data_IF_792147691541
#
_entry.id   IF_792147691541
#
_cell.length_a   1.000
_cell.length_b   1.000
_cell.length_c   1.000
_cell.angle_alpha   90.00
_cell.angle_beta   90.00
_cell.angle_gamma   90.00
#
_symmetry.space_group_name_H-M   'P 1'
#
loop_
_entity.id
_entity.type
_entity.pdbx_description
1 polymer ?
#
# COMPACT_ATOMS: atom_id res chain seq x y z
N UNK A 1 19.76 -8.49 -21.96
CA UNK A 1 18.80 -7.69 -20.99
C UNK A 1 19.31 -6.60 -20.32
N UNK A 2 20.69 -6.91 -19.24
CA UNK A 2 21.20 -6.01 -18.22
C UNK A 2 21.93 -5.06 -18.63
N UNK A 3 22.53 -4.83 -19.89
CA UNK A 3 23.01 -4.15 -21.07
C UNK A 3 22.25 -2.85 -21.21
N UNK A 4 21.01 -2.95 -21.66
CA UNK A 4 19.99 -2.06 -22.08
C UNK A 4 18.85 -1.35 -20.83
N UNK A 5 19.00 -1.98 -19.62
CA UNK A 5 18.88 -1.64 -18.44
C UNK A 5 19.67 -0.69 -17.75
N UNK A 6 21.22 -0.86 -17.66
CA UNK A 6 22.07 -0.29 -17.67
C UNK A 6 22.61 1.59 -18.23
N UNK A 7 21.72 1.34 -19.47
CA UNK A 7 22.10 2.44 -20.22
C UNK A 7 20.56 3.63 -20.30
N UNK A 8 19.33 2.67 -19.83
CA UNK A 8 18.69 3.66 -19.54
C UNK A 8 18.41 4.23 -18.21
N UNK A 9 19.24 3.38 -17.20
CA UNK A 9 19.26 4.35 -16.14
C UNK A 9 20.54 5.02 -15.91
N UNK A 10 21.14 4.79 -16.85
CA UNK A 10 22.29 6.12 -17.53
C UNK A 10 21.39 7.35 -17.91
N UNK A 11 20.50 7.20 -18.65
CA UNK A 11 20.28 8.30 -19.66
C UNK A 11 19.05 9.44 -18.49
N UNK A 12 18.45 8.74 -17.47
CA UNK A 12 17.29 9.41 -16.56
C UNK A 12 17.79 9.79 -15.47
N UNK A 13 18.77 9.14 -15.30
CA UNK A 13 20.09 10.17 -13.88
C UNK A 13 20.70 11.64 -14.33
N UNK A 14 21.30 11.23 -16.04
CA UNK A 14 21.59 12.44 -16.02
C UNK A 14 20.63 13.65 -16.73
N UNK A 15 19.54 12.99 -17.15
CA UNK A 15 18.13 13.76 -17.32
C UNK A 15 18.15 15.00 -16.07
N UNK A 16 17.90 14.26 -14.51
CA UNK A 16 17.85 14.88 -13.36
C UNK A 16 18.83 15.02 -12.09
N UNK A 17 20.42 15.15 -12.83
CA UNK A 17 21.23 15.38 -12.18
C UNK A 17 21.50 16.85 -11.66
N UNK A 18 20.82 17.60 -12.65
CA UNK A 18 20.49 19.08 -12.78
C UNK A 18 19.40 19.82 -12.51
N UNK A 19 18.23 19.00 -12.41
CA UNK A 19 16.61 19.25 -12.08
C UNK A 19 16.78 19.99 -10.60
N UNK A 20 15.56 21.48 -10.75
CA UNK A 20 15.45 21.48 -9.88
C UNK A 20 14.25 20.58 -8.78
N UNK A 21 14.04 20.97 -7.37
CA UNK A 21 12.87 20.16 -6.82
C UNK A 21 11.86 20.14 -7.40
N UNK A 22 11.39 21.24 -7.58
CA UNK A 22 10.03 21.44 -8.63
C UNK A 22 9.93 20.67 -9.41
N UNK A 23 11.13 20.10 -10.54
CA UNK A 23 11.27 18.97 -11.83
C UNK A 23 10.88 18.02 -11.28
N UNK A 24 11.61 17.59 -9.95
CA UNK A 24 11.74 16.36 -9.89
C UNK A 24 10.45 15.86 -9.20
N UNK A 25 9.66 16.73 -8.37
CA UNK A 25 8.41 16.93 -7.85
C UNK A 25 7.27 16.55 -8.97
N UNK A 26 7.43 17.06 -9.73
CA UNK A 26 6.57 17.25 -10.84
C UNK A 26 6.69 15.81 -12.05
N UNK A 27 7.56 15.39 -11.95
CA UNK A 27 8.51 14.06 -12.29
C UNK A 27 7.77 12.89 -11.29
N UNK A 28 8.19 12.99 -10.76
CA UNK A 28 7.28 11.76 -8.80
C UNK A 28 5.74 12.23 -9.59
N UNK A 29 5.14 13.08 -9.42
CA UNK A 29 3.75 13.54 -9.60
C UNK A 29 3.22 13.17 -11.08
N UNK A 30 4.53 13.25 -12.02
CA UNK A 30 3.62 12.57 -13.34
C UNK A 30 3.79 11.11 -13.16
N UNK A 31 4.68 10.30 -12.71
CA UNK A 31 4.72 8.92 -12.66
C UNK A 31 3.44 8.57 -11.90
N UNK A 32 2.91 8.46 -10.55
CA UNK A 32 2.35 8.23 -9.91
C UNK A 32 0.83 8.52 -11.19
N UNK A 33 0.70 9.38 -11.68
CA UNK A 33 -0.68 9.90 -12.13
C UNK A 33 -0.72 9.05 -13.35
N UNK A 34 0.49 8.61 -14.37
CA UNK A 34 0.53 7.66 -15.36
C UNK A 34 0.98 6.40 -14.73
N UNK A 35 0.73 5.63 -13.22
CA UNK A 35 1.48 4.34 -12.55
C UNK A 35 2.63 3.75 -13.56
N UNK A 36 3.48 4.41 -13.80
CA UNK A 36 4.85 4.34 -14.50
C UNK A 36 5.59 4.06 -13.31
N UNK A 37 5.57 2.57 -13.08
CA UNK A 37 6.48 2.17 -12.23
C UNK A 37 7.87 2.50 -12.49
N UNK A 38 8.16 1.91 -13.79
CA UNK A 38 9.58 2.07 -14.28
C UNK A 38 10.32 3.52 -14.02
N UNK A 39 9.41 4.60 -14.53
CA UNK A 39 10.16 6.02 -14.14
C UNK A 39 10.46 5.98 -12.70
N UNK A 40 8.74 5.37 -11.63
CA UNK A 40 9.06 5.55 -10.02
C UNK A 40 10.31 5.21 -9.95
N UNK A 41 10.90 3.87 -10.19
CA UNK A 41 12.28 3.33 -9.66
C UNK A 41 13.41 3.64 -10.30
N UNK A 42 13.57 4.48 -11.13
CA UNK A 42 14.57 5.35 -11.67
C UNK A 42 14.39 6.64 -11.44
N UNK A 43 13.68 7.21 -10.21
CA UNK A 43 13.60 8.52 -9.84
C UNK A 43 13.76 8.07 -8.12
N UNK A 44 13.35 7.20 -7.54
CA UNK A 44 13.79 7.27 -6.37
C UNK A 44 15.58 6.85 -5.88
N UNK A 45 16.54 6.92 -7.06
CA UNK A 45 17.97 7.13 -6.60
C UNK A 45 18.51 8.29 -6.78
N UNK A 46 17.99 8.98 -7.89
CA UNK A 46 18.17 10.20 -8.08
C UNK A 46 17.85 11.03 -6.75
N UNK A 47 16.39 10.78 -6.15
CA UNK A 47 15.99 11.83 -5.26
C UNK A 47 16.98 11.57 -3.61
N UNK A 48 17.32 10.32 -3.57
CA UNK A 48 17.85 9.86 -2.32
C UNK A 48 19.55 10.52 -2.97
N UNK A 49 19.91 10.26 -3.87
CA UNK A 49 21.22 11.22 -4.10
C UNK A 49 21.00 13.02 -3.83
N UNK A 50 20.09 13.39 -4.21
CA UNK A 50 19.96 14.75 -3.77
C UNK A 50 19.49 14.94 -2.47
N UNK A 51 19.50 14.68 -1.26
CA UNK A 51 19.65 14.68 -0.09
C UNK A 51 20.98 15.29 0.13
N UNK A 52 21.91 14.95 -0.40
CA UNK A 52 23.56 15.63 -0.15
C UNK A 52 23.76 16.86 -0.58
N UNK A 53 22.94 17.10 -1.38
CA UNK A 53 23.32 18.41 -2.72
C UNK A 53 22.25 19.20 -2.08
N UNK A 54 20.88 19.10 -1.67
CA UNK A 54 19.87 19.87 -2.00
C UNK A 54 20.19 21.16 -0.74
N UNK A 55 19.81 22.33 -0.61
CA UNK A 55 19.98 23.26 0.00
C UNK A 55 18.85 23.09 1.14
N UNK A 56 19.45 23.41 2.39
CA UNK A 56 19.03 22.92 3.79
C UNK A 56 17.41 23.14 3.88
N UNK A 57 17.12 24.06 3.16
CA UNK A 57 15.84 24.97 3.43
C UNK A 57 14.68 24.23 2.55
N UNK A 58 15.42 22.88 1.71
CA UNK A 58 14.44 22.34 0.61
C UNK A 58 14.69 20.90 1.38
N UNK A 59 15.30 20.76 2.08
CA UNK A 59 15.91 19.20 2.57
C UNK A 59 14.44 18.49 2.87
N UNK A 60 13.39 19.37 3.80
CA UNK A 60 12.63 18.84 4.28
C UNK A 60 11.42 18.34 3.38
N UNK A 61 11.22 19.34 1.94
CA UNK A 61 10.42 18.72 1.19
C UNK A 61 10.80 18.04 0.71
N UNK A 62 12.48 17.48 0.19
CA UNK A 62 12.58 16.55 -0.35
C UNK A 62 12.52 15.10 0.38
N UNK A 63 12.43 15.49 1.57
CA UNK A 63 12.81 14.12 2.35
C UNK A 63 11.18 13.38 2.41
N UNK A 64 10.11 14.97 2.42
CA UNK A 64 9.06 14.13 2.19
C UNK A 64 8.40 13.51 0.89
N UNK A 65 8.77 13.84 -0.08
CA UNK A 65 8.73 13.58 -1.74
C UNK A 65 9.58 12.10 -1.74
N UNK A 66 10.50 12.28 -1.17
CA UNK A 66 10.79 11.15 -1.28
C UNK A 66 10.11 9.84 -0.38
N UNK A 67 10.04 10.04 1.04
CA UNK A 67 8.89 8.94 1.66
C UNK A 67 7.44 8.33 1.30
N UNK A 68 6.72 9.50 0.38
CA UNK A 68 5.84 9.32 -0.73
C UNK A 68 5.65 8.81 -1.67
N UNK A 69 7.36 9.27 -2.43
CA UNK A 69 7.12 8.09 -3.65
C UNK A 69 7.90 7.15 -3.48
N UNK A 70 8.75 6.54 -2.26
CA UNK A 70 8.89 5.43 -1.89
C UNK A 70 7.48 4.40 -1.57
N UNK A 71 6.95 4.80 -0.95
CA UNK A 71 5.52 4.27 -0.63
C UNK A 71 4.53 4.09 -2.02
N UNK A 72 4.83 5.13 -3.01
CA UNK A 72 4.25 4.77 -4.05
C UNK A 72 4.29 3.28 -4.96
N UNK A 73 6.23 3.81 -4.60
CA UNK A 73 6.77 2.34 -5.56
C UNK A 73 6.22 0.78 -4.77
N UNK A 74 6.33 1.19 -3.11
CA UNK A 74 5.74 -0.24 -2.68
C UNK A 74 4.42 -0.51 -2.73
N UNK A 75 3.93 0.27 -2.97
CA UNK A 75 1.67 0.27 -3.22
C UNK A 75 1.55 -0.39 -4.71
N UNK A 76 2.57 0.23 -5.76
CA UNK A 76 2.65 -0.57 -7.22
C UNK A 76 3.05 -2.17 -7.01
N UNK A 77 4.48 -2.37 -6.31
CA UNK A 77 5.31 -3.46 -5.96
C UNK A 77 4.27 -4.42 -5.54
N UNK A 78 3.11 -3.84 -4.37
CA UNK A 78 2.11 -4.92 -3.56
C UNK A 78 1.01 -5.41 -4.46
N UNK A 79 0.37 -4.62 -5.73
CA UNK A 79 -0.29 -4.66 -6.54
C UNK A 79 -0.65 -5.60 -7.68
N UNK A 80 1.33 -5.70 -7.85
CA UNK A 80 1.85 -6.91 -8.47
C UNK A 80 2.07 -8.07 -7.97
N UNK A 81 2.59 -7.82 -6.18
CA UNK A 81 2.94 -9.21 -5.40
C UNK A 81 1.56 -9.85 -5.46
N UNK A 82 0.77 -9.15 -5.27
CA UNK A 82 -1.37 -9.77 -4.46
C UNK A 82 -1.96 -10.35 -5.97
N UNK A 83 -1.00 -10.48 -7.11
CA UNK A 83 -1.48 -11.32 -8.35
C UNK A 83 -1.52 -12.68 -7.97
N UNK A 84 -2.32 -13.79 -8.71
CA UNK A 84 -2.71 -14.84 -8.46
C UNK A 84 -1.66 -15.76 -9.26
N UNK A 85 -1.19 -15.30 -10.35
CA UNK A 85 -0.58 -15.66 -11.38
C UNK A 85 1.18 -15.53 -11.76
N UNK A 86 1.95 -15.12 -10.39
CA UNK A 86 2.80 -14.82 -10.85
C UNK A 86 3.27 -15.86 -9.98
N UNK A 87 5.12 -16.02 -10.51
CA UNK A 87 5.67 -17.27 -9.51
C UNK A 87 6.08 -17.07 -8.24
N UNK A 88 6.38 -18.12 -7.14
CA UNK A 88 6.98 -17.86 -5.94
C UNK A 88 8.72 -16.96 -6.98
N UNK A 89 9.29 -17.17 -7.21
CA UNK A 89 10.93 -16.23 -7.75
C UNK A 89 9.97 -14.97 -7.73
N UNK A 90 8.98 -14.07 -8.51
CA UNK A 90 8.06 -12.92 -8.67
C UNK A 90 7.92 -12.85 -7.42
N UNK A 91 7.17 -13.05 -6.60
CA UNK A 91 6.74 -12.70 -5.29
C UNK A 91 7.47 -12.21 -4.64
N UNK A 92 8.65 -13.29 -4.36
CA UNK A 92 10.31 -13.29 -3.69
C UNK A 92 10.75 -11.96 -4.10
N UNK A 93 11.02 -11.56 -5.69
CA UNK A 93 11.38 -10.54 -6.15
C UNK A 93 10.75 -9.03 -5.67
N UNK A 94 9.35 -9.08 -5.73
CA UNK A 94 8.19 -7.72 -5.43
C UNK A 94 8.45 -7.92 -3.70
N UNK A 95 8.29 -8.67 -3.36
CA UNK A 95 8.51 -8.81 -1.51
C UNK A 95 9.84 -7.65 -0.72
N UNK A 96 10.91 -8.50 -1.42
CA UNK A 96 12.31 -7.78 -1.37
C UNK A 96 12.06 -6.23 -2.12
N UNK A 97 11.58 -5.79 -2.81
CA UNK A 97 11.05 -4.86 -3.50
C UNK A 97 10.75 -3.54 -2.87
N UNK A 98 9.56 -3.97 -2.29
CA UNK A 98 8.39 -4.03 -0.90
C UNK A 98 8.87 -3.43 0.12
N UNK A 99 10.04 -4.27 0.61
CA UNK A 99 10.64 -4.17 2.11
C UNK A 99 11.48 -3.17 1.48
N UNK A 100 12.45 -3.07 0.91
CA UNK A 100 13.78 -1.79 0.14
C UNK A 100 12.99 -0.40 -0.40
N UNK A 101 11.95 -0.35 -0.54
CA UNK A 101 11.27 1.02 -0.90
C UNK A 101 10.67 1.44 0.50
N UNK A 102 9.85 0.62 1.52
CA UNK A 102 9.64 0.71 2.60
C UNK A 102 10.97 1.39 3.56
N UNK A 103 11.92 0.88 3.92
CA UNK A 103 13.20 1.20 4.19
C UNK A 103 13.68 2.71 4.04
N UNK A 104 13.66 2.72 2.69
CA UNK A 104 14.16 3.92 2.05
C UNK A 104 13.09 5.29 2.70
N UNK A 105 11.65 4.71 2.62
CA UNK A 105 11.00 6.04 3.26
C UNK A 105 10.82 6.10 4.54
N UNK A 106 11.21 4.89 5.66
CA UNK A 106 11.41 5.41 6.92
C UNK A 106 12.83 5.84 7.08
N UNK A 107 13.64 5.80 6.06
CA UNK A 107 14.68 6.78 6.76
C UNK A 107 14.84 8.07 6.14
N UNK A 108 14.34 8.16 5.09
CA UNK A 108 13.25 9.65 4.53
C UNK A 108 13.00 10.85 5.48
N UNK A 109 11.94 9.79 6.43
CA UNK A 109 10.98 10.59 7.16
C UNK A 109 11.83 10.60 8.48
N UNK A 110 12.93 9.88 8.94
CA UNK A 110 13.28 9.66 10.26
C UNK A 110 13.79 11.09 11.09
N UNK A 111 14.22 12.03 10.07
CA UNK A 111 14.75 13.01 10.87
C UNK A 111 13.75 14.41 10.40
N UNK A 112 12.45 14.11 9.98
CA UNK A 112 10.83 15.26 9.82
C UNK A 112 10.67 15.32 10.91
N UNK A 113 10.25 16.29 11.52
CA UNK A 113 9.01 16.84 12.73
C UNK A 113 7.92 15.21 12.70
N UNK A 114 7.78 15.44 13.90
CA UNK A 114 6.39 14.70 13.64
C UNK A 114 4.80 15.29 13.45
N UNK A 115 4.55 15.55 12.88
CA UNK A 115 3.40 15.96 11.85
C UNK A 115 2.46 14.98 11.35
N UNK A 116 1.17 15.32 11.41
CA UNK A 116 0.14 14.25 10.34
C UNK A 116 0.40 14.12 9.11
N UNK A 117 1.34 14.77 8.60
CA UNK A 117 1.83 13.88 6.84
C UNK A 117 2.61 12.72 7.12
N UNK A 118 3.61 12.96 8.19
CA UNK A 118 4.34 12.16 9.06
C UNK A 118 4.10 10.62 9.16
N UNK A 119 3.04 11.03 10.36
CA UNK A 119 2.10 10.05 10.64
C UNK A 119 1.91 9.00 9.60
N UNK A 120 0.79 9.48 9.11
CA UNK A 120 0.76 9.12 7.87
C UNK A 120 1.10 8.41 6.76
N UNK A 121 1.78 8.90 6.35
CA UNK A 121 3.06 8.12 5.82
C UNK A 121 3.93 6.81 6.06
N UNK A 122 4.23 7.22 7.43
CA UNK A 122 4.50 6.40 8.22
C UNK A 122 3.89 4.88 8.38
N UNK A 123 2.22 5.24 9.03
CA UNK A 123 1.35 4.48 9.23
C UNK A 123 0.92 3.25 7.43
N UNK A 124 0.66 4.34 6.49
CA UNK A 124 0.86 3.18 5.21
C UNK A 124 2.35 2.02 4.98
N UNK A 125 3.49 3.01 5.32
CA UNK A 125 4.65 1.90 4.75
C UNK A 125 4.46 0.76 5.92
N UNK A 126 4.31 1.08 7.21
CA UNK A 126 4.00 0.14 8.14
C UNK A 126 2.83 -0.93 7.47
N UNK A 127 1.44 -0.69 6.88
CA UNK A 127 0.93 -1.57 6.24
C UNK A 127 1.49 -2.08 5.12
N UNK A 128 2.13 -1.69 4.33
CA UNK A 128 3.16 -2.46 3.13
C UNK A 128 4.12 -3.51 3.96
N UNK A 129 4.86 -3.01 4.27
CA UNK A 129 5.95 -4.38 4.93
C UNK A 129 5.81 -5.22 5.19
N UNK A 130 4.28 -4.78 6.13
CA UNK A 130 3.90 -6.17 6.67
C UNK A 130 3.14 -7.15 6.21
N UNK A 131 2.29 -6.89 4.86
CA UNK A 131 1.72 -7.29 4.25
C UNK A 131 2.38 -8.36 3.32
N UNK A 132 4.00 -8.60 3.22
CA UNK A 132 4.98 -9.11 2.03
C UNK A 132 5.98 -10.11 2.92
N UNK A 133 5.08 -11.07 3.21
CA UNK A 133 5.67 -12.51 3.97
C UNK A 133 6.40 -13.00 2.56
N UNK A 134 8.14 -13.04 2.96
CA UNK A 134 8.70 -14.10 2.41
C UNK A 134 9.89 -14.45 3.55
N UNK A 135 10.20 -15.64 3.28
CA UNK A 135 11.43 -16.26 4.38
C UNK A 135 11.44 -15.67 5.46
N UNK A 136 11.45 -16.07 6.94
CA UNK A 136 12.67 -16.36 7.94
C UNK A 136 12.94 -14.87 8.87
N UNK A 137 12.52 -13.50 8.64
CA UNK A 137 12.58 -12.80 9.02
C UNK A 137 11.70 -12.32 9.66
N UNK A 138 11.57 -12.90 10.97
CA UNK A 138 10.17 -12.62 11.65
C UNK A 138 10.57 -10.52 12.22
N UNK A 139 10.02 -9.86 11.17
CA UNK A 139 9.70 -8.72 11.98
C UNK A 139 8.45 -9.52 13.10
N UNK A 140 8.73 -9.14 13.88
CA UNK A 140 8.33 -9.64 15.50
C UNK A 140 6.66 -9.55 15.60
N UNK A 141 6.12 -8.81 14.98
CA UNK A 141 4.48 -8.40 14.95
C UNK A 141 3.43 -8.86 13.58
N UNK A 142 2.73 -10.00 14.11
CA UNK A 142 1.33 -10.28 13.55
C UNK A 142 0.93 -8.98 12.30
N UNK A 143 0.22 -9.32 11.80
CA UNK A 143 -0.39 -8.18 10.77
C UNK A 143 -0.88 -7.23 11.71
N UNK A 144 -1.62 -8.10 13.12
CA UNK A 144 -2.47 -7.09 13.62
C UNK A 144 -1.71 -5.71 14.77
N UNK A 145 -0.43 -6.54 15.16
CA UNK A 145 0.29 -5.95 16.16
C UNK A 145 0.91 -3.99 14.88
N UNK A 146 1.08 -4.76 13.75
CA UNK A 146 1.46 -3.81 12.69
C UNK A 146 0.05 -2.74 12.36
N UNK A 147 -0.99 -3.08 12.48
CA UNK A 147 -2.27 -2.10 11.97
C UNK A 147 -2.18 -1.22 13.52
N UNK A 148 -2.20 -2.02 14.60
CA UNK A 148 -2.25 -1.35 16.08
C UNK A 148 -1.19 -0.09 15.86
N UNK A 149 0.18 0.05 15.64
CA UNK A 149 1.25 0.85 15.32
C UNK A 149 0.99 2.05 14.44
N UNK A 150 -0.15 1.09 13.36
CA UNK A 150 -0.49 2.14 11.78
C UNK A 150 -1.62 2.92 12.40
N UNK A 151 -2.37 2.26 13.71
CA UNK A 151 -3.70 2.73 14.07
C UNK A 151 -3.09 4.11 15.05
N UNK A 152 -2.04 3.77 15.99
CA UNK A 152 -1.50 4.55 17.06
C UNK A 152 -0.91 6.01 16.45
N UNK A 153 -0.69 5.67 14.73
CA UNK A 153 0.11 6.90 14.48
C UNK A 153 -0.99 7.92 13.17
N UNK A 154 -1.52 6.76 12.87
CA UNK A 154 -3.16 7.66 12.11
C UNK A 154 -4.23 6.69 12.11
N UNK A 155 -5.10 7.37 13.60
CA UNK A 155 -6.15 6.51 13.35
C UNK A 155 -7.34 6.44 11.72
N UNK A 156 -6.86 6.93 10.96
CA UNK A 156 -8.17 7.30 9.89
C UNK A 156 -7.09 6.26 8.65
N UNK A 157 -6.30 5.43 9.19
CA UNK A 157 -5.82 4.89 8.51
C UNK A 157 -6.60 3.36 7.21
N UNK A 158 -7.02 3.51 6.17
CA UNK A 158 -8.35 2.40 5.67
C UNK A 158 -8.02 1.13 5.73
N UNK A 159 -5.92 1.02 5.41
CA UNK A 159 -5.46 -0.34 5.14
C UNK A 159 -5.45 -0.78 6.72
N UNK A 160 -5.17 0.17 7.92
CA UNK A 160 -4.75 -0.77 9.13
C UNK A 160 -6.22 -0.98 9.66
N UNK A 161 -7.29 -0.49 9.48
CA UNK A 161 -8.56 -0.28 9.79
C UNK A 161 -9.57 -1.53 9.40
N UNK A 162 -8.81 -2.06 7.82
CA UNK A 162 -9.38 -3.40 7.54
C UNK A 162 -8.85 -4.10 8.05
N UNK A 163 -7.33 -4.45 8.22
CA UNK A 163 -6.64 -5.51 8.79
C UNK A 163 -7.50 -5.66 10.51
N UNK A 164 -7.41 -4.71 10.92
CA UNK A 164 -7.95 -5.24 12.47
C UNK A 164 -9.52 -5.19 12.22
N UNK A 165 -10.23 -5.08 11.89
CA UNK A 165 -11.81 -5.60 11.46
C UNK A 165 -11.85 -6.67 10.95
N UNK A 166 -10.56 -7.80 10.28
CA UNK A 166 -11.22 -9.04 9.76
C UNK A 166 -11.22 -10.13 11.05
N UNK A 167 -9.98 -9.72 12.08
CA UNK A 167 -10.26 -10.28 13.43
C UNK A 167 -11.69 -10.10 14.12
N UNK A 168 -12.24 -8.89 14.23
CA UNK A 168 -13.42 -8.65 14.96
C UNK A 168 -14.48 -9.02 13.74
N UNK A 169 -14.45 -9.27 12.78
CA UNK A 169 -15.35 -9.92 11.52
C UNK A 169 -15.68 -11.31 11.83
N UNK A 170 -14.33 -12.32 12.25
CA UNK A 170 -14.09 -13.82 11.85
C UNK A 170 -14.28 -14.46 12.98
N UNK A 171 -13.41 -13.95 14.18
CA UNK A 171 -12.89 -14.69 15.29
C UNK A 171 -14.59 -14.99 16.10
N UNK A 172 -14.63 -15.77 17.27
CA UNK A 172 -15.51 -15.95 17.98
C UNK A 172 -15.40 -14.81 18.77
N UNK A 173 -16.67 -14.85 19.58
CA UNK A 173 -16.61 -13.31 20.61
C UNK A 173 -15.61 -13.80 21.66
N UNK A 174 -15.83 -15.03 22.48
CA UNK A 174 -14.43 -14.99 23.48
C UNK A 174 -13.25 -14.93 23.02
N UNK A 175 -13.01 -15.08 21.98
CA UNK A 175 -11.76 -14.33 21.51
C UNK A 175 -11.55 -13.16 20.75
N UNK A 176 -12.62 -12.09 21.10
CA UNK A 176 -12.46 -11.08 20.76
C UNK A 176 -12.97 -10.21 19.34
N UNK A 177 -13.63 -11.53 19.01
CA UNK A 177 -15.00 -11.47 17.51
C UNK A 177 -15.95 -9.85 18.04
N UNK A 178 -16.41 -9.52 17.31
CA UNK A 178 -17.54 -8.81 17.66
C UNK A 178 -17.80 -8.13 16.11
N UNK A 179 -18.38 -8.56 15.53
CA UNK A 179 -19.15 -8.41 13.91
C UNK A 179 -19.71 -6.76 13.68
N UNK A 180 -20.48 -6.01 14.98
CA UNK A 180 -20.59 -4.94 14.80
C UNK A 180 -19.24 -4.08 14.76
N UNK A 181 -18.83 -3.96 15.92
CA UNK A 181 -17.27 -3.20 15.93
C UNK A 181 -16.53 -3.94 15.09
N UNK A 182 -16.24 -4.67 14.28
CA UNK A 182 -15.91 -5.07 12.64
C UNK A 182 -16.35 -4.42 11.68
N UNK A 183 -17.74 -4.37 11.12
CA UNK A 183 -18.50 -3.95 10.49
C UNK A 183 -18.07 -2.22 10.44
N UNK A 184 -18.18 -1.64 11.95
CA UNK A 184 -17.84 -0.56 11.92
C UNK A 184 -16.66 0.05 11.35
N UNK A 185 -15.63 -0.48 11.56
CA UNK A 185 -14.33 -0.18 10.95
C UNK A 185 -13.72 -0.57 9.78
N UNK A 186 -14.74 -1.19 8.52
CA UNK A 186 -14.83 -1.71 7.16
C UNK A 186 -15.55 -0.28 6.63
N UNK A 187 -16.94 -0.10 7.20
CA UNK A 187 -17.64 1.15 6.87
C UNK A 187 -16.80 1.91 7.05
N UNK A 188 -15.88 2.50 8.15
CA UNK A 188 -15.08 3.77 7.84
C UNK A 188 -14.00 3.48 7.17
N UNK A 189 -13.45 2.18 7.22
CA UNK A 189 -12.45 2.33 5.68
C UNK A 189 -12.81 2.71 4.76
N UNK A 190 -14.18 2.22 4.08
CA UNK A 190 -15.05 2.46 2.54
C UNK A 190 -15.20 4.59 2.81
N UNK A 191 -15.39 5.30 3.88
CA UNK A 191 -15.61 6.19 3.83
C UNK A 191 -14.37 7.28 3.76
N UNK A 192 -13.59 6.56 4.28
CA UNK A 192 -12.06 7.06 3.91
C UNK A 192 -11.22 6.96 2.68
N UNK A 193 -11.81 5.78 1.71
CA UNK A 193 -10.96 5.09 0.89
C UNK A 193 -12.48 4.01 -0.17
N UNK A 194 -13.03 5.44 -0.52
CA UNK A 194 -14.51 4.30 -1.26
C UNK A 194 -14.26 3.88 -2.41
N UNK A 195 -12.85 3.81 -3.41
CA UNK A 195 -12.30 3.03 -3.98
C UNK A 195 -11.67 1.61 -3.76
N UNK A 196 -11.68 1.34 -2.45
CA UNK A 196 -11.24 0.04 -2.06
C UNK A 196 -11.70 -0.95 -2.49
N UNK A 197 -11.54 -1.85 -3.40
CA UNK A 197 -12.05 -3.12 -4.02
C UNK A 197 -12.10 -3.58 -2.52
N UNK A 198 -10.76 -3.98 -1.91
CA UNK A 198 -11.05 -4.84 -0.38
C UNK A 198 -11.79 -4.55 0.66
N UNK A 199 -12.16 -3.18 1.04
CA UNK A 199 -12.99 -3.12 2.02
C UNK A 199 -14.26 -3.32 1.68
N UNK A 200 -14.78 -3.41 0.63
CA UNK A 200 -16.14 -3.95 0.03
C UNK A 200 -16.04 -5.58 0.16
N UNK A 201 -15.01 -6.27 -0.58
CA UNK A 201 -15.03 -7.89 -0.47
C UNK A 201 -14.91 -8.35 1.28
N UNK A 202 -14.22 -7.33 2.14
CA UNK A 202 -14.08 -7.88 3.13
C UNK A 202 -16.02 -8.09 3.69
N UNK A 203 -16.28 -6.33 3.78
CA UNK A 203 -17.59 -6.64 3.92
C UNK A 203 -18.98 -7.46 3.52
N UNK A 204 -18.55 -7.95 2.47
CA UNK A 204 -19.24 -8.84 1.32
C UNK A 204 -19.44 -10.14 2.32
N UNK A 205 -17.78 -11.09 2.57
CA UNK A 205 -17.68 -11.86 3.21
C UNK A 205 -18.28 -11.81 4.65
N UNK A 206 -18.00 -10.84 5.18
CA UNK A 206 -18.87 -10.73 6.63
C UNK A 206 -20.09 -10.67 6.76
N UNK A 207 -21.39 -9.84 5.52
CA UNK A 207 -22.14 -10.22 5.55
C UNK A 207 -22.94 -11.60 5.23
N UNK A 208 -22.21 -12.53 4.20
CA UNK A 208 -22.21 -13.64 4.30
C UNK A 208 -22.35 -14.63 5.46
N UNK A 209 -21.21 -14.68 5.97
CA UNK A 209 -21.28 -15.24 7.14
C UNK A 209 -22.45 -15.33 8.30
N UNK A 210 -22.82 -13.43 8.41
CA UNK A 210 -24.09 -13.55 8.81
C UNK A 210 -25.00 -13.81 8.55
N UNK A 211 -25.24 -14.45 7.27
CA UNK A 211 -26.76 -14.78 6.58
C UNK A 211 -27.20 -14.13 5.49
N UNK A 212 -26.38 -12.76 5.41
CA UNK A 212 -27.21 -11.47 4.69
C UNK A 212 -26.25 -11.72 3.17
N UNK A 213 -26.86 -12.93 2.64
CA UNK A 213 -26.61 -12.86 0.77
C UNK A 213 -26.75 -11.95 -0.02
N UNK A 214 -27.67 -11.01 0.67
CA UNK A 214 -27.89 -10.00 -0.35
C UNK A 214 -27.20 -8.79 -0.22
N UNK A 215 -27.04 -8.39 0.66
CA UNK A 215 -25.81 -7.50 0.98
C UNK A 215 -24.73 -7.77 0.10
N UNK A 216 -23.94 -9.20 0.76
CA UNK A 216 -23.07 -9.56 0.13
C UNK A 216 -22.52 -9.82 -1.25
N UNK A 217 -23.63 -9.51 -1.89
CA UNK A 217 -23.67 -10.08 -3.44
C UNK A 217 -23.21 -8.40 -3.65
N UNK A 218 -24.17 -7.22 -3.28
CA UNK A 218 -24.33 -6.06 -3.47
C UNK A 218 -22.54 -5.31 -3.22
N UNK A 219 -21.96 -5.31 -2.64
CA UNK A 219 -20.65 -5.54 -2.07
C UNK A 219 -19.80 -6.20 -3.02
N UNK A 220 -19.97 -7.19 -3.37
CA UNK A 220 -19.04 -7.65 -4.40
C UNK A 220 -19.03 -7.54 -5.65
N UNK A 221 -20.59 -7.36 -5.96
CA UNK A 221 -20.86 -6.40 -7.38
C UNK A 221 -20.09 -4.74 -7.08
N UNK A 222 -19.44 -3.84 -6.13
CA UNK A 222 -19.26 -2.87 -5.94
C UNK A 222 -17.79 -3.16 -5.89
N UNK A 223 -17.48 -3.88 -5.45
CA UNK A 223 -15.99 -4.48 -5.26
C UNK A 223 -15.29 -4.88 -7.21
N UNK A 224 -16.22 -5.50 -7.80
CA UNK A 224 -16.05 -5.50 -9.20
C UNK A 224 -16.28 -4.18 -10.51
N UNK A 225 -17.14 -3.48 -9.43
CA UNK A 225 -17.00 -2.06 -10.40
C UNK A 225 -16.30 -1.35 -10.02
N UNK A 226 -15.27 -1.40 -8.95
CA UNK A 226 -13.99 -0.23 -8.68
C UNK A 226 -12.82 -1.35 -9.34
N UNK A 227 -13.04 -2.71 -9.37
CA UNK A 227 -11.75 -3.31 -9.71
C UNK A 227 -12.61 -4.40 -10.75
N UNK A 228 -12.67 -4.86 -11.58
CA UNK A 228 -13.29 -5.83 -12.45
C UNK A 228 -12.61 -7.12 -12.16
N UNK A 229 -11.41 -6.96 -11.98
CA UNK A 229 -9.91 -8.12 -11.90
C UNK A 229 -10.29 -8.90 -10.60
N UNK A 230 -10.96 -8.12 -9.85
CA UNK A 230 -11.27 -8.54 -8.07
C UNK A 230 -11.48 -10.00 -7.99
N UNK A 231 -10.70 -11.12 -8.07
CA UNK A 231 -11.28 -12.43 -8.56
C UNK A 231 -12.08 -12.74 -7.09
N UNK A 232 -11.59 -12.86 -6.00
CA UNK A 232 -12.29 -13.15 -3.99
C UNK A 232 -13.90 -12.76 -4.73
N UNK A 233 -14.43 -11.30 -5.34
CA UNK A 233 -15.75 -10.84 -5.36
C UNK A 233 -16.35 -11.48 -6.82
N UNK A 234 -15.28 -12.19 -7.24
CA UNK A 234 -16.59 -12.67 -8.70
C UNK A 234 -16.84 -13.96 -8.52
N UNK A 235 -15.49 -14.86 -7.58
CA UNK A 235 -15.81 -15.94 -7.17
C UNK A 235 -17.03 -15.99 -6.01
N UNK A 236 -16.86 -15.11 -5.66
CA UNK A 236 -18.55 -15.42 -4.80
C UNK A 236 -19.57 -15.30 -4.92
N UNK A 237 -19.62 -14.52 -6.28
CA UNK A 237 -20.46 -13.71 -7.14
C UNK A 237 -21.00 -15.16 -7.89
N UNK A 238 -20.21 -16.08 -8.69
CA UNK A 238 -20.36 -17.25 -8.95
C UNK A 238 -20.98 -18.20 -8.40
N UNK A 239 -20.16 -18.27 -6.59
CA UNK A 239 -20.71 -19.11 -5.94
C UNK A 239 -22.31 -18.85 -5.24
N UNK A 240 -22.60 -17.99 -5.53
CA UNK A 240 -24.27 -17.55 -5.02
C UNK A 240 -25.23 -16.94 -6.14
N UNK A 241 -24.87 -17.89 -7.58
CA UNK A 241 -25.63 -17.85 -8.53
C UNK A 241 -25.78 -16.41 -9.19
N UNK A 242 -25.07 -15.41 -8.44
CA UNK A 242 -25.46 -13.68 -9.44
C UNK A 242 -24.32 -13.39 -10.34
N UNK A 243 -24.69 -13.69 -11.40
CA UNK A 243 -23.24 -13.35 -12.37
C UNK A 243 -23.55 -11.21 -12.96
#
# INVERSE_FOLDING_TARGET
>A
MTVLLALLSVAVGAAYDNASLEELKQAAEKSQHTYDIETARELLPVLQGRLYTVPQAEETALRELLAQHALFIASMARNEYEKDDISIGEKRELGSEIDAAASKGFSALGPLPETSEKHRITADLLMMRMRTKFKGQRHEGSMEAAADKALALDPCNPSALLTKSRRKLFAEDKHGGDFEEGLAMVNRAIELDPANEQAFVLRGLAWKRHGDMEKAIADWKRALDINPHTKPAREHLERAGAN
#
